data_IF_554457160808
#
_entry.id   IF_554457160808
#
_cell.length_a   1.000
_cell.length_b   1.000
_cell.length_c   1.000
_cell.angle_alpha   90.00
_cell.angle_beta   90.00
_cell.angle_gamma   90.00
#
_symmetry.space_group_name_H-M   'P 1'
#
loop_
_entity.id
_entity.type
_entity.pdbx_description
1 polymer ?
#
# COMPACT_ATOMS: atom_id res chain seq x y z
N UNK A 1 6.08 -16.48 -8.59
CA UNK A 1 7.07 -15.28 -8.15
C UNK A 1 6.70 -13.88 -7.04
N UNK A 2 7.44 -13.61 -6.28
CA UNK A 2 7.74 -12.46 -5.58
C UNK A 2 8.31 -11.61 -6.09
N UNK A 3 7.19 -10.22 -5.89
CA UNK A 3 7.51 -8.57 -6.07
C UNK A 3 8.04 -8.03 -5.30
N UNK A 4 9.47 -7.20 -5.54
CA UNK A 4 10.40 -6.38 -4.75
C UNK A 4 9.97 -5.26 -3.83
N UNK A 5 9.50 -5.29 -3.03
CA UNK A 5 8.99 -4.09 -2.11
C UNK A 5 10.48 -3.01 -1.64
N UNK A 6 9.83 -2.11 -2.19
CA UNK A 6 11.18 -0.56 -1.49
C UNK A 6 10.64 0.05 -1.08
N UNK A 7 11.19 0.32 0.21
CA UNK A 7 10.41 1.19 1.40
C UNK A 7 11.45 2.38 1.14
N UNK A 8 11.18 3.65 1.11
CA UNK A 8 11.87 5.08 0.98
C UNK A 8 11.47 5.35 2.32
N UNK A 9 12.65 6.16 2.91
CA UNK A 9 12.29 7.25 4.26
C UNK A 9 11.27 7.93 4.23
N UNK A 10 10.95 8.57 3.20
CA UNK A 10 9.71 9.32 3.56
C UNK A 10 8.19 8.24 3.87
N UNK A 11 8.12 6.88 3.10
CA UNK A 11 7.41 6.22 3.20
C UNK A 11 6.92 5.52 4.93
N UNK A 12 8.56 5.11 5.37
CA UNK A 12 8.90 4.44 6.49
C UNK A 12 8.21 5.61 7.88
N UNK A 13 8.29 6.97 7.20
CA UNK A 13 8.19 7.73 8.67
C UNK A 13 6.78 7.85 9.06
N UNK A 14 5.85 7.77 7.32
CA UNK A 14 4.28 7.77 7.41
C UNK A 14 3.83 6.48 7.76
N UNK A 15 4.05 5.45 7.43
CA UNK A 15 3.99 4.27 8.19
C UNK A 15 3.77 4.31 9.46
N UNK A 16 5.11 4.51 10.18
CA UNK A 16 5.21 4.22 11.65
C UNK A 16 4.32 5.24 12.15
N UNK A 17 3.89 6.72 11.45
CA UNK A 17 2.84 7.55 12.42
C UNK A 17 1.63 6.83 12.25
N UNK A 18 1.22 6.45 10.98
CA UNK A 18 -0.18 5.61 10.67
C UNK A 18 -0.37 4.25 11.71
N UNK A 19 1.13 3.27 12.77
CA UNK A 19 0.81 2.65 13.19
C UNK A 19 0.65 3.29 14.56
N UNK A 20 1.63 3.67 14.56
CA UNK A 20 1.06 4.68 16.34
C UNK A 20 -0.05 4.81 16.62
N UNK A 21 -0.67 5.74 15.58
CA UNK A 21 -2.26 6.09 15.43
C UNK A 21 -3.13 5.06 15.62
N UNK A 22 -2.97 3.55 14.74
CA UNK A 22 -3.73 2.50 14.92
C UNK A 22 -2.84 1.32 15.30
N UNK A 23 -2.50 1.12 16.24
CA UNK A 23 -1.45 0.29 16.46
C UNK A 23 -2.02 -1.13 16.38
N UNK A 24 -3.63 -1.11 16.78
CA UNK A 24 -4.49 -2.63 16.48
C UNK A 24 -4.94 -3.08 14.87
N UNK A 25 -4.06 -2.08 13.87
CA UNK A 25 -3.85 -2.66 12.67
C UNK A 25 -2.62 -3.31 12.31
N UNK A 26 -1.62 -3.54 13.19
CA UNK A 26 0.00 -3.71 12.89
C UNK A 26 -0.26 -5.16 11.94
N UNK A 27 -1.16 -5.80 12.20
CA UNK A 27 -1.47 -7.66 12.12
C UNK A 27 -1.75 -6.98 10.78
N UNK A 28 -2.76 -6.49 10.48
CA UNK A 28 -3.48 -6.58 9.35
C UNK A 28 -2.24 -5.70 8.35
N UNK A 29 -1.77 -4.87 8.45
CA UNK A 29 -0.98 -3.86 7.93
C UNK A 29 0.43 -5.24 7.16
N UNK A 30 1.22 -5.48 8.61
CA UNK A 30 1.77 -6.87 7.77
C UNK A 30 1.59 -7.63 6.87
N UNK A 31 0.22 -8.23 7.29
CA UNK A 31 -0.32 -9.16 6.39
C UNK A 31 -0.65 -8.57 5.28
N UNK A 32 -1.04 -7.63 4.48
CA UNK A 32 -1.19 -6.49 3.68
C UNK A 32 0.19 -7.05 2.41
N UNK A 33 1.18 -6.06 3.47
CA UNK A 33 2.83 -6.19 2.77
C UNK A 33 3.34 -7.67 2.48
N UNK A 34 2.96 -8.77 3.25
CA UNK A 34 3.78 -9.68 3.03
C UNK A 34 2.70 -10.50 1.69
N UNK A 35 1.90 -10.01 1.32
CA UNK A 35 0.59 -10.89 0.06
C UNK A 35 0.76 -9.97 -0.83
N UNK A 36 1.42 -8.36 -0.67
CA UNK A 36 1.24 -7.95 -1.61
C UNK A 36 3.10 -7.74 -2.40
N UNK A 37 3.92 -8.73 -1.41
CA UNK A 37 4.71 -9.44 -1.88
C UNK A 37 5.24 -10.75 -2.74
N UNK A 38 4.07 -11.40 -2.39
CA UNK A 38 3.94 -12.59 -3.07
C UNK A 38 2.82 -12.65 -4.41
N UNK A 39 1.88 -11.86 -4.59
CA UNK A 39 1.11 -11.80 -5.29
C UNK A 39 0.66 -10.43 -5.23
N UNK A 40 0.37 -9.40 -6.02
CA UNK A 40 -0.28 -7.83 -5.75
C UNK A 40 -1.64 -8.32 -6.26
N UNK A 41 -1.75 -9.11 -7.15
CA UNK A 41 -3.10 -9.75 -7.66
C UNK A 41 -3.85 -10.10 -6.83
N UNK A 42 -3.33 -10.79 -5.88
CA UNK A 42 -5.14 -11.36 -4.75
C UNK A 42 -6.02 -10.65 -4.50
N UNK A 43 -7.02 -11.51 -4.82
CA UNK A 43 -8.25 -10.48 -4.55
C UNK A 43 -8.69 -9.52 -3.45
N UNK A 44 -8.21 -10.20 -2.29
CA UNK A 44 -8.42 -9.69 -0.91
C UNK A 44 -7.43 -8.07 -1.53
N UNK A 45 -6.96 -7.49 -1.64
CA UNK A 45 -6.08 -6.42 -2.16
C UNK A 45 -6.35 -5.69 -2.61
N UNK A 46 -7.59 -5.96 -3.64
CA UNK A 46 -8.38 -5.05 -3.67
C UNK A 46 -7.39 -3.88 -5.07
N UNK A 47 -6.43 -4.77 -5.28
CA UNK A 47 -5.70 -3.43 -6.27
C UNK A 47 -6.07 -3.07 -7.23
N UNK A 48 -6.01 -1.79 -7.51
CA UNK A 48 -6.59 -0.81 -8.54
C UNK A 48 -6.03 0.29 -9.01
N UNK A 49 -5.95 0.87 -10.37
CA UNK A 49 -5.20 1.89 -10.71
C UNK A 49 -6.25 3.18 -10.24
N UNK A 50 -5.60 4.33 -9.92
CA UNK A 50 -6.24 5.25 -9.59
C UNK A 50 -6.43 6.95 -10.86
N UNK A 51 -7.32 7.50 -10.94
CA UNK A 51 -7.43 8.20 -11.52
C UNK A 51 -7.34 9.67 -11.28
N UNK A 52 -7.34 10.50 -12.07
CA UNK A 52 -7.40 11.62 -11.74
C UNK A 52 -5.63 11.89 -11.85
N UNK A 53 -5.51 13.36 -10.21
CA UNK A 53 -4.22 13.70 -10.41
C UNK A 53 -3.62 12.22 -9.39
N UNK A 54 -4.17 11.39 -8.90
CA UNK A 54 -3.62 9.93 -8.58
C UNK A 54 -3.57 9.14 -10.04
N UNK A 55 -2.81 9.33 -10.98
CA UNK A 55 -3.19 8.47 -12.07
C UNK A 55 -2.11 7.62 -12.32
N UNK A 56 -0.80 7.86 -11.87
CA UNK A 56 0.12 6.99 -11.91
C UNK A 56 0.31 5.62 -10.85
N UNK A 57 -0.43 5.81 -9.85
CA UNK A 57 -0.12 5.27 -8.60
C UNK A 57 -1.77 3.97 -8.72
N UNK A 58 -1.49 3.00 -7.41
CA UNK A 58 -2.35 2.38 -7.82
C UNK A 58 -2.47 2.47 -6.35
N UNK A 59 -3.93 1.34 -5.50
CA UNK A 59 -3.82 1.22 -4.43
C UNK A 59 -4.41 0.59 -3.89
N UNK A 60 -3.80 -0.30 -2.98
CA UNK A 60 -3.95 -1.48 -2.15
C UNK A 60 -4.95 -1.50 -0.75
N UNK A 61 -5.53 -2.48 -0.56
CA UNK A 61 -6.99 -2.24 0.71
C UNK A 61 -5.89 -3.39 1.96
N UNK A 62 -5.99 -2.50 2.94
CA UNK A 62 -4.95 -3.09 4.14
C UNK A 62 -6.69 -3.91 5.06
N UNK A 63 -8.26 -3.17 4.97
CA UNK A 63 -8.93 -3.59 5.09
C UNK A 63 -10.13 -2.20 4.47
N UNK A 64 -11.60 -2.50 4.95
CA UNK A 64 -12.45 -1.82 4.49
C UNK A 64 -12.22 0.10 4.82
N UNK A 65 -11.57 0.22 5.78
CA UNK A 65 -11.46 1.61 5.84
C UNK A 65 -9.85 2.30 5.88
N UNK A 66 -8.82 1.00 5.42
CA UNK A 66 -7.58 1.93 5.21
C UNK A 66 -6.77 1.07 3.78
N UNK A 67 -5.86 1.85 3.34
CA UNK A 67 -5.46 1.35 2.02
C UNK A 67 -3.94 1.86 1.99
N UNK A 68 -3.27 1.19 0.91
CA UNK A 68 -1.23 1.62 0.87
C UNK A 68 -1.81 2.38 -0.27
N UNK A 69 -1.14 3.76 -0.75
CA UNK A 69 -0.89 3.78 -2.38
C UNK A 69 0.53 3.67 -2.54
N UNK A 70 1.02 2.72 -3.77
CA UNK A 70 1.79 2.29 -3.84
C UNK A 70 2.21 2.80 -5.69
N UNK A 71 3.62 3.13 -5.95
CA UNK A 71 3.76 2.84 -7.42
C UNK A 71 4.23 1.56 -7.63
N UNK A 72 3.31 1.36 -8.76
CA UNK A 72 2.95 -0.62 -9.24
C UNK A 72 4.20 -0.56 -10.48
N UNK A 73 5.65 -1.08 -10.46
CA UNK A 73 6.15 -0.96 -11.91
C UNK A 73 5.92 -2.70 -12.29
N UNK A 74 5.36 -2.88 -13.29
CA UNK A 74 4.73 -3.96 -13.12
C UNK A 74 5.90 -4.99 -14.05
N UNK A 75 6.64 -4.61 -15.14
CA UNK A 75 7.79 -4.71 -15.93
C UNK A 75 8.81 -5.33 -15.20
N UNK A 76 9.35 -4.42 -13.83
CA UNK A 76 10.34 -4.74 -13.28
C UNK A 76 10.02 -5.34 -12.10
N UNK A 77 8.71 -5.53 -11.68
CA UNK A 77 8.24 -6.55 -10.35
C UNK A 77 8.22 -5.70 -9.27
N UNK A 78 8.22 -4.65 -9.22
CA UNK A 78 8.79 -3.49 -7.82
C UNK A 78 7.54 -2.83 -7.27
N UNK A 79 7.54 -2.49 -5.99
CA UNK A 79 6.63 -1.82 -5.66
C UNK A 79 7.02 -0.64 -4.75
N UNK A 80 6.45 0.19 -4.90
CA UNK A 80 6.83 1.49 -4.11
C UNK A 80 5.82 1.63 -3.01
N UNK A 81 5.79 1.47 -1.91
CA UNK A 81 4.93 2.19 -1.03
C UNK A 81 4.98 4.00 -1.29
N UNK A 82 3.99 4.08 -0.91
CA UNK A 82 4.13 5.83 -1.01
C UNK A 82 3.36 6.80 -0.02
N UNK A 83 2.16 6.00 0.79
CA UNK A 83 1.10 6.46 1.70
C UNK A 83 0.26 5.41 1.73
N UNK A 84 0.09 5.95 3.05
CA UNK A 84 -1.05 5.00 4.04
C UNK A 84 -1.86 5.55 5.26
N UNK A 85 -3.34 5.04 5.07
CA UNK A 85 -3.87 5.93 5.90
C UNK A 85 -5.78 5.52 5.45
N UNK A 86 -6.37 6.69 5.55
CA UNK A 86 -7.60 6.02 5.52
C UNK A 86 -7.78 6.39 4.13
N UNK A 87 -9.39 6.31 3.46
CA UNK A 87 -9.29 6.65 2.20
C UNK A 87 -9.30 8.24 1.89
N UNK A 88 -9.59 8.66 2.99
CA UNK A 88 -9.69 10.85 2.85
C UNK A 88 -7.94 10.97 2.52
N UNK A 89 -7.26 10.35 3.15
CA UNK A 89 -5.74 10.46 4.20
C UNK A 89 -5.34 10.44 2.47
N UNK A 90 -5.29 9.02 2.32
CA UNK A 90 -4.62 8.85 0.75
C UNK A 90 -4.78 9.27 -0.40
N UNK A 91 -6.27 9.92 -0.69
CA UNK A 91 -6.73 10.30 -1.87
C UNK A 91 -7.20 11.77 -1.80
N UNK A 92 -6.80 12.58 -0.61
CA UNK A 92 -6.76 13.66 -1.02
C UNK A 92 -5.61 14.56 -0.77
#
# INVERSE_FOLDING_TARGET
MSYRIIYTKSYIRRAARFIKKHPELIGQYEKTLKLLELDPFHPSLRLHKLKGKLREFHAVSINIGYRILIEFLLNEKTIIPVNVGSHDEVYD
#
